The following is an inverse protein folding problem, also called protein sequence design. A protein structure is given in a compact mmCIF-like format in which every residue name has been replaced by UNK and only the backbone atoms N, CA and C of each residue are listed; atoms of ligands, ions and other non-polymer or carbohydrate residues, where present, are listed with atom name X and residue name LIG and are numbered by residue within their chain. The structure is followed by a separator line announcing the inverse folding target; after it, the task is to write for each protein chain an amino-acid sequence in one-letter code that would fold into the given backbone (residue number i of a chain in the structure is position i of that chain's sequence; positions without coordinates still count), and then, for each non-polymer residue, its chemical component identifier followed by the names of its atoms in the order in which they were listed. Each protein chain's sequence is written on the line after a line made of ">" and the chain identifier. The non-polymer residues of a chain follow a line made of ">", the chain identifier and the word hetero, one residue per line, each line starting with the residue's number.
data_IF_129664821193
#
_entry.id   IF_129664821193
#
_cell.length_a   1.000
_cell.length_b   1.000
_cell.length_c   1.000
_cell.angle_alpha   90.00
_cell.angle_beta   90.00
_cell.angle_gamma   90.00
#
_symmetry.space_group_name_H-M   'P 1'
#
loop_
_entity.id
_entity.type
_entity.pdbx_description
1 polymer ?
#
# COMPACT_ATOMS: atom_id res chain seq x y z
N UNK A 1 40.55 -19.88 11.35
CA UNK A 1 39.02 -19.65 10.59
C UNK A 1 38.95 -18.10 10.19
N UNK A 2 39.10 -17.93 8.58
CA UNK A 2 39.41 -16.47 8.85
C UNK A 2 38.37 -15.36 8.97
N UNK A 3 38.01 -14.74 9.66
CA UNK A 3 37.41 -13.44 10.07
C UNK A 3 36.93 -12.51 8.35
N UNK A 4 35.82 -12.67 8.00
CA UNK A 4 35.46 -11.82 7.23
C UNK A 4 35.27 -10.70 7.31
N UNK A 5 35.95 -9.32 6.58
CA UNK A 5 35.77 -8.08 6.74
C UNK A 5 34.45 -7.93 6.44
N UNK A 6 34.05 -6.67 7.22
CA UNK A 6 33.32 -5.97 7.02
C UNK A 6 32.68 -5.07 6.00
N UNK A 7 31.88 -4.90 4.62
CA UNK A 7 31.74 -4.31 3.73
C UNK A 7 31.56 -2.60 4.08
N UNK A 8 32.72 -2.32 3.19
CA UNK A 8 33.09 -0.65 3.77
C UNK A 8 31.44 0.14 3.71
N UNK A 9 31.17 1.21 4.78
CA UNK A 9 29.94 1.71 5.26
C UNK A 9 30.24 3.09 3.83
N UNK A 10 29.67 3.44 2.24
CA UNK A 10 29.39 4.83 1.84
C UNK A 10 28.77 5.42 2.93
N UNK A 11 28.96 6.78 3.23
CA UNK A 11 28.78 8.12 3.77
C UNK A 11 28.01 8.33 2.19
N UNK A 12 26.51 9.31 2.23
CA UNK A 12 26.18 10.15 1.45
C UNK A 12 26.90 10.89 0.61
N UNK A 13 27.81 11.56 1.55
CA UNK A 13 28.27 12.95 1.04
C UNK A 13 29.43 12.24 0.10
N UNK A 14 30.22 11.18 0.09
CA UNK A 14 30.92 10.53 -0.36
C UNK A 14 30.55 9.99 -1.81
N UNK A 15 29.45 9.23 -1.63
CA UNK A 15 28.61 8.78 -3.08
C UNK A 15 28.53 9.88 -3.99
N UNK A 16 28.39 11.15 -3.68
CA UNK A 16 27.80 12.49 -4.79
C UNK A 16 29.22 13.12 -5.08
N UNK A 17 30.05 12.83 -4.32
CA UNK A 17 31.70 13.57 -4.66
C UNK A 17 32.38 12.58 -5.66
N UNK A 18 32.17 11.58 -5.77
CA UNK A 18 32.39 10.47 -6.59
C UNK A 18 31.80 10.58 -8.17
N UNK A 19 30.58 10.97 -8.43
CA UNK A 19 30.21 11.55 -9.73
C UNK A 19 30.81 12.52 -10.36
N UNK A 20 31.57 13.59 -9.81
CA UNK A 20 32.20 14.29 -10.52
C UNK A 20 33.06 13.78 -11.40
N UNK A 21 34.00 12.88 -10.98
CA UNK A 21 35.52 12.79 -11.12
C UNK A 21 35.55 11.75 -12.07
N UNK A 22 34.53 11.03 -12.65
CA UNK A 22 34.38 9.91 -14.34
C UNK A 22 33.52 10.28 -14.81
N UNK A 23 34.12 10.65 -15.86
CA UNK A 23 33.79 10.61 -17.30
C UNK A 23 33.20 9.15 -18.01
N UNK A 24 32.46 7.95 -17.45
CA UNK A 24 32.10 6.86 -17.59
C UNK A 24 30.66 6.45 -17.70
N UNK A 25 29.82 7.16 -18.67
CA UNK A 25 28.51 7.44 -18.22
C UNK A 25 27.96 6.10 -18.72
N UNK A 26 28.49 4.99 -19.82
CA UNK A 26 28.24 3.75 -19.70
C UNK A 26 28.30 2.65 -18.15
N UNK A 27 29.56 2.24 -18.58
CA UNK A 27 30.00 1.31 -17.38
C UNK A 27 29.29 1.83 -15.66
N UNK A 28 29.78 3.34 -15.67
CA UNK A 28 28.77 4.10 -14.44
C UNK A 28 27.28 3.68 -14.15
N UNK A 29 26.64 3.89 -15.15
CA UNK A 29 25.21 3.83 -14.72
C UNK A 29 24.34 2.27 -14.72
N UNK A 30 25.75 1.18 -15.30
CA UNK A 30 25.05 -0.16 -15.15
C UNK A 30 25.73 -0.34 -13.43
N UNK A 31 26.63 -0.16 -12.83
CA UNK A 31 27.31 -0.28 -11.73
C UNK A 31 26.45 0.27 -10.44
N UNK A 32 25.47 1.51 -10.99
CA UNK A 32 24.63 2.50 -10.14
C UNK A 32 23.14 1.70 -10.08
N UNK A 33 23.24 0.75 -11.04
CA UNK A 33 21.51 0.17 -11.21
C UNK A 33 22.05 -1.23 -10.19
N UNK A 34 23.28 -1.78 -10.00
CA UNK A 34 23.00 -2.96 -8.76
C UNK A 34 23.71 -2.38 -7.85
N UNK A 35 24.58 -1.43 -7.55
CA UNK A 35 24.25 -1.18 -6.20
C UNK A 35 23.47 -0.22 -5.51
N UNK A 36 22.75 0.64 -6.38
CA UNK A 36 21.25 1.03 -5.90
C UNK A 36 19.73 0.82 -6.90
N UNK A 37 19.49 -0.09 -6.72
CA UNK A 37 17.91 -0.95 -6.86
C UNK A 37 16.95 -0.05 -6.92
N UNK A 38 16.96 0.90 -5.89
CA UNK A 38 15.94 2.47 -6.24
C UNK A 38 16.47 2.92 -7.07
N UNK A 39 17.55 3.19 -8.15
CA UNK A 39 16.98 4.40 -9.17
C UNK A 39 16.52 3.67 -9.93
N UNK A 40 16.37 2.42 -10.19
CA UNK A 40 14.86 1.96 -11.24
C UNK A 40 13.66 1.64 -11.23
N UNK A 41 13.14 2.87 -10.45
CA UNK A 41 12.38 2.94 -9.74
C UNK A 41 10.57 2.03 -10.26
N UNK A 42 10.73 2.22 -11.60
CA UNK A 42 9.84 1.48 -12.66
C UNK A 42 9.81 -0.32 -12.09
N UNK A 43 10.96 -0.61 -12.51
CA UNK A 43 11.48 -2.19 -12.22
C UNK A 43 10.60 -2.45 -11.10
N UNK A 44 10.93 -1.36 -9.72
CA UNK A 44 10.81 -1.83 -8.09
C UNK A 44 9.21 -1.59 -8.14
N UNK A 45 8.48 -0.75 -8.69
CA UNK A 45 7.10 -0.74 -8.88
C UNK A 45 6.43 -1.96 -9.73
N UNK A 46 6.84 -2.56 -10.30
CA UNK A 46 6.23 -3.67 -11.03
C UNK A 46 6.49 -4.88 -10.33
N UNK A 47 7.72 -5.10 -9.71
CA UNK A 47 7.59 -5.79 -8.86
C UNK A 47 6.68 -5.99 -7.47
N UNK A 48 6.35 -5.27 -6.68
CA UNK A 48 5.84 -5.03 -5.97
C UNK A 48 4.28 -4.70 -6.43
N UNK A 49 3.89 -4.68 -7.60
CA UNK A 49 2.56 -4.77 -8.27
C UNK A 49 2.51 -6.39 -8.63
N UNK A 50 3.64 -6.76 -8.95
CA UNK A 50 3.36 -8.38 -9.85
C UNK A 50 2.43 -9.34 -8.48
N UNK A 51 1.76 -10.27 -9.27
CA UNK A 51 0.76 -11.04 -8.22
C UNK A 51 1.88 -12.36 -7.46
N UNK A 52 1.64 -12.91 -6.24
CA UNK A 52 2.90 -13.56 -5.20
C UNK A 52 2.46 -15.05 -6.30
N UNK A 53 1.57 -15.43 -6.70
CA UNK A 53 1.14 -16.56 -7.54
C UNK A 53 0.12 -17.06 -8.28
N UNK A 54 0.41 -17.53 -9.38
CA UNK A 54 -0.83 -18.18 -10.15
C UNK A 54 -1.84 -19.12 -9.49
N UNK A 55 -1.09 -20.35 -8.34
CA UNK A 55 -1.61 -21.07 -8.18
C UNK A 55 -3.13 -21.25 -7.13
N UNK A 56 -3.64 -21.98 -7.11
CA UNK A 56 -4.69 -22.12 -6.88
C UNK A 56 -5.29 -22.99 -5.62
N UNK A 57 -4.10 -22.76 -4.69
CA UNK A 57 -4.13 -23.28 -3.08
C UNK A 57 -4.37 -22.35 -2.26
N UNK A 58 -5.37 -22.37 -1.08
CA UNK A 58 -5.77 -21.95 0.07
C UNK A 58 -4.63 -20.93 0.04
N UNK A 59 -4.00 -21.46 0.87
CA UNK A 59 -2.69 -20.50 1.37
C UNK A 59 -2.01 -19.67 0.12
N UNK A 60 -1.92 -19.75 -1.00
CA UNK A 60 -1.63 -19.24 -1.83
C UNK A 60 -2.88 -17.83 -2.15
N UNK A 61 -3.93 -18.21 -2.33
CA UNK A 61 -4.70 -17.35 -2.81
C UNK A 61 -4.75 -16.26 -1.16
N UNK A 62 -5.03 -16.80 -0.06
CA UNK A 62 -4.99 -16.04 1.46
C UNK A 62 -3.71 -14.84 1.05
N UNK A 63 -2.17 -15.32 0.72
CA UNK A 63 -1.07 -14.43 0.76
C UNK A 63 -1.67 -13.64 -0.22
N UNK A 64 -2.72 -13.75 -1.78
CA UNK A 64 -2.25 -12.97 -2.79
C UNK A 64 -3.37 -11.70 -1.85
N UNK A 65 -4.70 -12.54 -1.38
CA UNK A 65 -5.15 -11.07 -0.77
C UNK A 65 -4.59 -10.26 0.29
N UNK A 66 -3.71 -10.25 0.92
CA UNK A 66 -2.61 -9.53 1.68
C UNK A 66 -1.85 -8.81 1.19
N UNK A 67 -1.65 -9.72 -0.32
CA UNK A 67 -0.89 -8.27 -1.39
C UNK A 67 -1.54 -7.63 -1.73
N UNK A 68 -2.74 -7.54 -1.87
CA UNK A 68 -3.93 -6.36 -2.25
C UNK A 68 -3.94 -5.77 -1.46
N UNK A 69 -4.19 -5.60 0.42
CA UNK A 69 -4.11 -5.39 1.21
C UNK A 69 -3.10 -4.33 1.45
N UNK A 70 -1.65 -5.06 1.42
CA UNK A 70 -0.35 -4.16 1.27
C UNK A 70 -0.82 -2.91 0.43
N UNK A 71 -1.17 -2.91 -0.60
CA UNK A 71 -1.05 -1.92 -1.84
C UNK A 71 -1.78 -0.76 -1.46
N UNK A 72 -2.32 -0.31 -0.38
CA UNK A 72 -3.39 0.86 0.00
C UNK A 72 -2.46 1.74 0.74
N UNK A 73 -3.15 3.33 0.71
CA UNK A 73 -2.87 4.06 1.41
C UNK A 73 -2.13 4.09 3.08
N UNK A 74 -0.90 4.27 3.15
CA UNK A 74 -0.65 4.59 4.69
C UNK A 74 -0.39 5.76 4.90
N UNK A 75 -0.74 6.36 5.87
CA UNK A 75 0.25 7.89 6.91
C UNK A 75 1.64 7.68 6.60
N UNK A 76 2.66 8.72 5.57
CA UNK A 76 3.76 8.47 5.41
C UNK A 76 4.35 7.23 4.71
N UNK A 77 3.37 6.09 4.43
CA UNK A 77 3.68 5.09 3.70
C UNK A 77 4.51 4.16 4.38
N UNK A 78 4.05 4.21 5.88
CA UNK A 78 4.77 3.37 6.91
C UNK A 78 3.96 2.24 6.78
N UNK A 79 2.95 1.85 6.55
CA UNK A 79 2.47 0.45 6.22
C UNK A 79 2.63 -0.25 7.90
N UNK A 80 1.66 0.19 8.44
CA UNK A 80 1.63 -0.07 10.17
C UNK A 80 0.64 -1.68 10.61
N UNK A 81 0.90 -2.19 9.58
CA UNK A 81 0.24 -3.35 9.84
C UNK A 81 0.84 -4.78 9.77
N UNK A 82 0.24 -6.09 10.60
CA UNK A 82 0.75 -7.05 10.48
C UNK A 82 -0.41 -7.95 9.99
N UNK A 83 -0.24 -8.95 8.91
CA UNK A 83 -1.16 -9.97 8.30
C UNK A 83 -1.03 -11.51 9.36
N UNK A 84 -1.68 -12.06 10.10
CA UNK A 84 -1.70 -13.59 10.71
C UNK A 84 -2.69 -14.01 9.61
N UNK A 85 -2.06 -15.18 8.89
CA UNK A 85 -3.08 -15.91 7.49
C UNK A 85 -3.76 -17.17 8.70
N UNK A 86 -4.65 -18.00 8.13
CA UNK A 86 -5.31 -18.89 9.13
C UNK A 86 -5.85 -19.53 7.56
N UNK A 87 -6.41 -20.92 7.42
CA UNK A 87 -6.92 -21.84 6.23
C UNK A 87 -8.44 -20.68 5.52
N UNK A 88 -9.20 -20.05 6.85
CA UNK A 88 -10.38 -19.53 6.54
C UNK A 88 -10.14 -18.19 6.98
N UNK A 89 -9.15 -17.27 7.37
CA UNK A 89 -9.46 -16.08 8.02
C UNK A 89 -7.85 -15.40 7.68
N UNK A 90 -7.99 -13.79 8.22
CA UNK A 90 -7.09 -12.89 7.69
C UNK A 90 -7.17 -12.32 9.36
N UNK A 91 -6.42 -12.07 9.86
CA UNK A 91 -6.34 -10.83 11.07
C UNK A 91 -5.24 -9.89 10.51
N UNK A 92 -5.92 -8.47 10.72
CA UNK A 92 -4.99 -7.14 10.30
C UNK A 92 -4.67 -6.54 12.38
N UNK A 93 -2.96 -6.65 12.07
CA UNK A 93 -2.63 -6.65 13.42
C UNK A 93 -2.38 -5.07 13.27
N UNK A 94 -2.04 -3.95 14.20
CA UNK A 94 -1.43 -2.82 14.41
C UNK A 94 -0.12 -3.03 14.32
N UNK A 95 1.33 -2.86 13.77
CA UNK A 95 2.10 -2.66 14.11
C UNK A 95 2.83 -1.52 14.74
N UNK A 96 2.74 -1.30 15.83
CA UNK A 96 3.26 0.28 16.62
C UNK A 96 4.47 0.71 16.78
N UNK A 97 5.45 -0.32 16.12
CA UNK A 97 7.07 0.02 15.84
C UNK A 97 6.87 0.62 14.69
N UNK A 98 5.82 1.09 13.73
CA UNK A 98 5.80 2.20 12.85
C UNK A 98 4.84 2.76 13.15
N UNK A 99 4.42 2.94 14.17
CA UNK A 99 3.41 4.26 14.24
C UNK A 99 4.55 5.72 14.44
N UNK A 100 3.54 7.22 14.22
CA UNK A 100 4.24 8.12 13.88
C UNK A 100 4.21 9.16 15.31
N UNK A 101 4.18 9.00 15.99
CA UNK A 101 3.78 9.64 17.53
C UNK A 101 4.18 11.37 17.27
N UNK A 102 5.02 11.89 16.34
CA UNK A 102 4.41 13.55 16.24
C UNK A 102 3.48 14.02 15.48
N UNK A 103 3.55 12.80 14.54
CA UNK A 103 2.11 13.73 13.37
C UNK A 103 0.63 12.70 13.65
N UNK A 104 0.73 11.78 14.60
CA UNK A 104 -0.18 11.21 14.78
C UNK A 104 0.02 10.71 15.81
N UNK A 105 -0.49 11.49 17.00
CA UNK A 105 0.08 11.19 18.51
C UNK A 105 -0.77 10.24 19.66
N UNK A 106 -2.28 9.74 18.57
CA UNK A 106 -3.41 9.24 19.25
C UNK A 106 -3.62 7.76 18.14
N UNK A 107 -2.70 7.19 17.29
CA UNK A 107 -2.85 6.93 16.53
C UNK A 107 -3.68 6.74 15.74
N UNK A 108 -4.58 7.50 14.91
CA UNK A 108 -5.40 7.71 14.62
C UNK A 108 -5.56 6.99 13.04
N UNK A 109 -4.44 8.23 12.62
CA UNK A 109 -3.85 7.65 10.81
C UNK A 109 -3.08 6.21 11.08
N UNK A 110 -2.71 5.77 11.76
CA UNK A 110 -2.19 3.95 11.97
C UNK A 110 -3.94 3.27 11.64
N UNK A 111 -4.91 3.65 12.35
CA UNK A 111 -5.95 2.91 11.93
C UNK A 111 -6.47 3.19 10.84
N UNK A 112 -6.73 4.42 10.76
CA UNK A 112 -7.59 5.13 9.39
C UNK A 112 -6.54 4.23 8.46
N UNK A 113 -5.32 3.83 8.44
CA UNK A 113 -3.87 3.06 7.65
C UNK A 113 -4.38 1.56 7.15
N UNK A 114 -5.23 0.91 8.91
CA UNK A 114 -5.19 -0.70 8.78
C UNK A 114 -6.83 -0.65 7.95
N UNK A 115 -7.60 0.08 7.69
CA UNK A 115 -8.87 0.59 7.19
C UNK A 115 -8.81 0.50 6.08
N UNK A 116 -7.98 0.99 4.78
CA UNK A 116 -7.19 1.02 3.76
C UNK A 116 -7.03 -0.06 3.58
N UNK A 117 -6.00 -0.62 4.01
CA UNK A 117 -5.59 -1.99 3.91
C UNK A 117 -7.11 -3.03 4.21
N UNK A 118 -7.45 -3.04 4.96
CA UNK A 118 -8.97 -3.74 4.85
C UNK A 118 -9.93 -3.32 4.00
N UNK A 119 -9.77 -2.46 3.09
CA UNK A 119 -10.92 -2.27 2.30
C UNK A 119 -10.03 -2.76 0.81
N UNK A 120 -9.32 -2.81 0.93
CA UNK A 120 -8.27 -2.99 -0.81
C UNK A 120 -8.35 -4.65 -0.52
N UNK A 121 -8.83 -5.50 0.44
CA UNK A 121 -8.74 -6.78 1.36
C UNK A 121 -10.13 -7.67 0.84
N UNK A 122 -11.13 -6.95 1.30
CA UNK A 122 -12.38 -7.07 0.81
C UNK A 122 -12.93 -7.18 -0.33
N UNK A 123 -12.41 -5.63 -1.47
CA UNK A 123 -12.76 -5.44 -2.82
C UNK A 123 -11.74 -7.13 -3.65
N UNK A 124 -10.53 -7.13 -2.88
CA UNK A 124 -10.01 -8.59 -3.56
C UNK A 124 -10.52 -9.57 -3.49
N UNK A 125 -11.23 -9.95 -1.78
CA UNK A 125 -12.02 -11.21 -1.58
C UNK A 125 -12.77 -11.06 -2.36
N UNK A 126 -13.74 -10.44 -2.56
CA UNK A 126 -15.21 -10.32 -3.60
C UNK A 126 -14.78 -10.74 -4.86
N UNK A 127 -13.88 -9.58 -5.44
CA UNK A 127 -13.74 -10.40 -6.82
C UNK A 127 -13.24 -11.81 -7.20
N UNK A 128 -12.22 -12.40 -6.04
CA UNK A 128 -11.76 -13.48 -5.88
C UNK A 128 -12.75 -14.36 -5.74
N UNK A 129 -14.48 -14.45 -5.11
CA UNK A 129 -14.76 -15.69 -4.63
C UNK A 129 -14.83 -16.13 -3.22
N UNK A 130 -15.25 -14.81 -2.66
CA UNK A 130 -15.31 -15.08 -0.95
C UNK A 130 -15.92 -14.40 -0.22
N UNK A 131 -16.82 -14.39 0.47
CA UNK A 131 -17.62 -13.22 1.18
C UNK A 131 -17.02 -12.83 2.55
N UNK A 132 -16.69 -11.89 2.61
CA UNK A 132 -15.68 -11.42 4.03
C UNK A 132 -16.86 -10.68 5.17
N UNK A 133 -16.36 -11.49 6.59
CA UNK A 133 -17.00 -10.96 7.39
C UNK A 133 -15.83 -10.28 8.45
N UNK A 134 -16.57 -9.17 8.74
CA UNK A 134 -15.06 -8.77 9.64
C UNK A 134 -16.09 -8.61 11.20
N UNK A 135 -15.17 -8.62 11.94
CA UNK A 135 -15.18 -8.27 13.74
C UNK A 135 -14.03 -7.12 13.28
N UNK A 136 -14.78 -5.78 13.64
CA UNK A 136 -13.87 -4.86 14.05
C UNK A 136 -13.75 -4.86 15.72
N UNK A 137 -12.14 -3.78 15.29
CA UNK A 137 -11.70 -3.92 16.83
C UNK A 137 -12.50 -3.05 18.07
N UNK A 138 -12.79 -4.24 19.16
CA UNK A 138 -13.56 -3.75 20.25
C UNK A 138 -12.72 -3.30 21.25
N UNK A 139 -12.48 -4.47 21.92
CA UNK A 139 -11.27 -5.06 23.34
C UNK A 139 -9.74 -5.38 22.54
N UNK A 140 -9.38 -6.46 21.72
CA UNK A 140 -8.50 -7.14 21.28
C UNK A 140 -7.92 -6.04 20.36
N UNK A 141 -7.63 -4.68 20.10
CA UNK A 141 -7.21 -3.80 19.31
C UNK A 141 -6.38 -4.70 17.69
N UNK A 142 -7.50 -5.65 17.05
CA UNK A 142 -7.22 -6.24 15.72
C UNK A 142 -8.63 -6.50 15.19
N UNK A 143 -8.29 -6.33 13.91
CA UNK A 143 -9.33 -6.43 13.02
C UNK A 143 -9.27 -7.90 12.49
N UNK A 144 -10.43 -8.69 12.63
CA UNK A 144 -11.08 -10.10 12.33
C UNK A 144 -11.43 -10.48 10.90
N UNK A 145 -10.98 -11.14 10.07
CA UNK A 145 -11.74 -11.22 8.41
C UNK A 145 -12.23 -12.88 7.94
N UNK A 146 -12.86 -12.84 8.62
CA UNK A 146 -13.35 -14.53 7.65
C UNK A 146 -14.12 -14.24 6.53
N UNK A 147 -13.28 -15.74 5.82
CA UNK A 147 -13.51 -15.50 4.52
C UNK A 147 -14.41 -16.51 4.00
N UNK A 148 -15.22 -16.59 3.37
CA UNK A 148 -15.95 -18.02 3.35
C UNK A 148 -16.06 -18.15 1.42
N UNK A 149 -15.99 -19.45 1.18
CA UNK A 149 -16.03 -19.42 -0.20
C UNK A 149 -17.17 -19.00 -0.88
N UNK A 150 -17.44 -18.23 -2.26
CA UNK A 150 -18.27 -17.90 -2.71
C UNK A 150 -18.17 -17.34 -4.31
N UNK A 151 -19.18 -16.94 -4.94
CA UNK A 151 -19.58 -16.92 -6.21
C UNK A 151 -18.44 -15.57 -6.50
N UNK A 152 -17.78 -15.63 -7.22
CA UNK A 152 -16.74 -14.12 -8.06
C UNK A 152 -17.68 -13.02 -8.39
N UNK A 153 -16.93 -11.71 -7.51
CA UNK A 153 -18.29 -10.56 -8.44
C UNK A 153 -17.21 -9.22 -8.38
N UNK A 154 -17.22 -9.31 -9.76
CA UNK A 154 -16.33 -8.72 -10.23
C UNK A 154 -16.57 -6.70 -9.77
N UNK A 155 -15.37 -6.21 -9.86
CA UNK A 155 -15.47 -4.85 -9.27
C UNK A 155 -14.14 -4.29 -10.52
N UNK A 156 -15.30 -3.15 -10.35
CA UNK A 156 -14.29 -1.91 -10.98
C UNK A 156 -12.80 -1.67 -10.26
N UNK A 157 -13.51 -1.82 -9.21
CA UNK A 157 -12.04 -0.80 -7.91
C UNK A 157 -11.08 -2.11 -7.75
N UNK A 158 -11.30 -3.43 -8.25
CA UNK A 158 -10.44 -4.66 -8.11
C UNK A 158 -9.12 -3.75 -8.90
N UNK A 159 -8.91 -3.29 -10.12
CA UNK A 159 -8.18 -3.11 -11.09
C UNK A 159 -7.26 -1.84 -11.07
N UNK A 160 -8.40 -1.17 -10.40
CA UNK A 160 -7.47 0.49 -9.46
C UNK A 160 -6.43 0.13 -8.45
N UNK A 161 -6.56 -1.00 -7.27
CA UNK A 161 -5.78 -0.96 -6.59
C UNK A 161 -3.93 -1.02 -7.07
N UNK A 162 -3.51 -1.71 -8.09
CA UNK A 162 -2.55 -2.13 -8.64
C UNK A 162 -1.97 -0.45 -8.76
N UNK A 163 -2.61 0.45 -9.20
CA UNK A 163 -2.77 1.50 -10.40
C UNK A 163 -2.74 2.51 -9.49
N UNK A 164 -3.35 2.55 -8.56
CA UNK A 164 -3.42 3.65 -7.87
C UNK A 164 -2.22 3.88 -6.87
N UNK A 165 -1.93 5.41 -7.39
CA UNK A 165 -0.82 6.19 -6.36
C UNK A 165 -1.27 7.66 -5.75
N UNK A 166 -0.10 8.04 -5.38
CA UNK A 166 -0.25 9.51 -4.41
C UNK A 166 -0.09 10.20 -5.35
N UNK A 167 -0.38 11.31 -6.07
CA UNK A 167 0.01 12.34 -7.00
C UNK A 167 0.50 13.40 -5.85
N UNK A 168 1.50 14.08 -5.94
CA UNK A 168 2.13 15.49 -5.33
C UNK A 168 2.62 16.64 -6.33
N UNK A 169 2.32 16.36 -7.27
CA UNK A 169 2.55 17.49 -8.73
C UNK A 169 1.68 18.07 -8.42
N UNK A 170 1.51 19.36 -9.33
CA UNK A 170 0.41 20.62 -9.64
C UNK A 170 -0.55 19.47 -10.42
N UNK A 171 -1.90 19.58 -10.07
CA UNK A 171 -2.88 19.18 -11.16
C UNK A 171 -3.68 20.52 -11.99
N UNK A 172 -3.87 19.82 -13.12
CA UNK A 172 -4.14 20.78 -14.74
C UNK A 172 -4.98 22.13 -14.12
N UNK A 173 -5.68 22.05 -13.30
CA UNK A 173 -6.39 23.67 -12.72
C UNK A 173 -7.34 23.16 -13.18
N UNK A 174 -8.43 22.21 -14.18
CA UNK A 174 -9.83 22.39 -14.29
C UNK A 174 -10.40 22.19 -13.36
N UNK A 175 -11.65 22.31 -13.24
CA UNK A 175 -12.67 22.11 -12.03
C UNK A 175 -13.21 20.95 -12.93
N UNK A 176 -13.67 20.18 -11.64
CA UNK A 176 -14.45 18.84 -12.01
C UNK A 176 -15.51 18.94 -12.85
N UNK A 177 -15.73 17.87 -13.92
CA UNK A 177 -17.46 18.34 -14.30
C UNK A 177 -18.41 18.29 -12.89
N UNK A 178 -19.83 18.51 -13.33
CA UNK A 178 -20.67 18.77 -12.03
C UNK A 178 -21.13 17.56 -12.16
N UNK A 179 -21.11 16.82 -13.21
CA UNK A 179 -21.98 15.61 -13.19
C UNK A 179 -20.92 14.66 -12.15
N UNK A 180 -19.46 14.76 -12.13
CA UNK A 180 -19.12 13.81 -11.46
C UNK A 180 -18.81 13.94 -9.82
N UNK A 181 -19.31 15.26 -9.81
CA UNK A 181 -19.05 15.87 -8.41
C UNK A 181 -20.70 15.29 -7.56
N UNK A 182 -21.83 15.35 -8.51
CA UNK A 182 -23.03 15.25 -8.35
C UNK A 182 -22.86 13.47 -7.36
N UNK A 183 -22.45 12.82 -8.08
CA UNK A 183 -21.62 11.39 -8.33
C UNK A 183 -21.55 11.30 -7.05
N UNK A 184 -20.39 12.12 -6.24
CA UNK A 184 -19.42 11.61 -5.22
C UNK A 184 -20.35 11.76 -4.40
N UNK A 185 -21.35 13.17 -4.64
CA UNK A 185 -21.65 13.58 -3.58
C UNK A 185 -23.16 12.58 -3.02
N UNK A 186 -23.51 11.97 -4.05
CA UNK A 186 -24.80 11.16 -4.45
C UNK A 186 -24.31 9.68 -3.43
N UNK A 187 -22.72 9.69 -3.39
CA UNK A 187 -22.16 7.56 -2.79
C UNK A 187 -22.49 7.68 -1.21
N UNK A 188 -23.12 6.54 -0.96
CA UNK A 188 -23.51 6.08 0.39
C UNK A 188 -22.66 6.30 1.44
N UNK A 189 -22.52 7.24 1.76
CA UNK A 189 -21.07 7.44 3.51
C UNK A 189 -21.36 6.47 4.27
N UNK A 190 -20.48 5.78 4.82
CA UNK A 190 -20.47 5.18 6.42
C UNK A 190 -20.85 6.17 7.51
N UNK A 191 -21.58 5.30 8.51
CA UNK A 191 -22.26 6.30 9.41
C UNK A 191 -20.56 6.98 9.98
N UNK A 192 -20.35 8.46 10.29
CA UNK A 192 -19.45 9.26 11.23
C UNK A 192 -18.33 10.02 9.96
N UNK A 193 -19.01 9.19 8.76
CA UNK A 193 -18.04 10.12 7.34
C UNK A 193 -18.68 10.78 6.39
N UNK A 194 -18.58 11.86 6.39
CA UNK A 194 -18.79 13.42 5.75
C UNK A 194 -18.01 13.81 4.75
N UNK A 195 -18.80 13.84 3.47
CA UNK A 195 -18.14 14.49 2.04
C UNK A 195 -18.22 16.14 2.21
N UNK A 196 -17.34 17.15 2.42
CA UNK A 196 -17.63 18.38 1.91
C UNK A 196 -16.12 19.07 0.87
N UNK A 197 -16.89 19.68 0.01
CA UNK A 197 -16.51 20.35 -1.21
C UNK A 197 -15.28 21.87 -0.65
N UNK A 198 -14.30 22.13 -1.18
CA UNK A 198 -13.79 23.47 -1.20
C UNK A 198 -13.71 23.83 -2.68
N UNK A 199 -14.71 24.80 -2.86
CA UNK A 199 -15.00 24.93 -3.81
C UNK A 199 -13.92 26.25 -4.07
N UNK A 200 -13.73 27.25 -3.28
CA UNK A 200 -13.08 28.70 -3.45
C UNK A 200 -11.77 28.47 -2.41
N UNK A 201 -10.30 28.60 -3.33
CA UNK A 201 -9.47 28.93 -2.08
C UNK A 201 -9.41 30.04 -1.61
N UNK A 202 -8.90 29.16 -0.64
CA UNK A 202 -8.45 30.30 0.82
C UNK A 202 -7.80 31.65 0.51
#
# INVERSE_FOLDING_TARGET
>A
MPINPSPPQLSRRRFLQGLTAAGVITVGGYLLTEAAPWLDYPAATEQIRRPLTQEATMSAQMCELVRYATLAASGHNTQPWRFAIKDDSITIHPDYSRRLPVVDPTDRELWISLGCALENLLVAARTTGYVAEVTYPDRDEVIHVRLTADTPQPDRLFAAIPQRQNTRSEYDGQPLPIADLDTLQALPLEPGVALHYLLEPA
#
